data_IF_645490835997
#
_entry.id   IF_645490835997
#
_cell.length_a   1.000
_cell.length_b   1.000
_cell.length_c   1.000
_cell.angle_alpha   90.00
_cell.angle_beta   90.00
_cell.angle_gamma   90.00
#
_symmetry.space_group_name_H-M   'P 1'
#
loop_
_entity.id
_entity.type
_entity.pdbx_description
1 polymer ?
#
# COMPACT_ATOMS: atom_id res chain seq x y z
N UNK A 1 -64.20 -18.92 -26.43
CA UNK A 1 -63.01 -18.49 -25.24
C UNK A 1 -61.97 -17.35 -25.25
N UNK A 2 -62.49 -16.20 -24.77
CA UNK A 2 -61.14 -15.26 -24.73
C UNK A 2 -60.37 -14.84 -23.10
N UNK A 3 -59.58 -14.73 -23.47
CA UNK A 3 -58.49 -14.13 -22.80
C UNK A 3 -58.65 -13.73 -20.94
N UNK A 4 -57.34 -13.72 -20.84
CA UNK A 4 -56.38 -12.75 -20.43
C UNK A 4 -55.30 -12.68 -19.90
N UNK A 5 -53.95 -11.53 -19.85
CA UNK A 5 -52.59 -11.22 -19.02
C UNK A 5 -51.35 -11.80 -19.85
N UNK A 6 -50.50 -11.28 -20.11
CA UNK A 6 -49.83 -9.52 -19.77
C UNK A 6 -49.13 -9.00 -20.85
N UNK A 7 -48.68 -8.28 -20.41
CA UNK A 7 -47.78 -7.04 -21.51
C UNK A 7 -46.30 -6.99 -20.98
N UNK A 8 -45.64 -5.81 -21.65
CA UNK A 8 -44.32 -5.90 -21.17
C UNK A 8 -42.94 -6.36 -21.64
N UNK A 9 -42.05 -6.25 -21.90
CA UNK A 9 -41.80 -4.76 -22.35
C UNK A 9 -40.07 -5.19 -22.86
N UNK A 10 -39.53 -4.20 -23.79
CA UNK A 10 -38.33 -3.89 -23.91
C UNK A 10 -37.22 -5.00 -23.78
N UNK A 11 -36.09 -4.52 -24.46
CA UNK A 11 -34.91 -3.74 -24.45
C UNK A 11 -33.96 -4.21 -25.48
N UNK A 12 -33.00 -3.23 -25.58
CA UNK A 12 -31.82 -3.21 -26.96
C UNK A 12 -30.82 -4.40 -26.73
N UNK A 13 -30.36 -4.61 -27.84
CA UNK A 13 -28.89 -4.90 -28.29
C UNK A 13 -28.05 -4.01 -27.70
N UNK A 14 -27.50 -3.75 -26.95
CA UNK A 14 -26.61 -2.76 -26.54
C UNK A 14 -24.80 -3.52 -27.16
N UNK A 15 -24.56 -3.25 -27.93
CA UNK A 15 -22.94 -3.73 -28.32
C UNK A 15 -21.97 -3.57 -26.82
N UNK A 16 -21.07 -4.88 -26.68
CA UNK A 16 -20.28 -4.87 -25.28
C UNK A 16 -18.69 -3.85 -25.98
N UNK A 17 -19.22 -2.59 -25.33
CA UNK A 17 -17.89 -1.85 -25.71
C UNK A 17 -16.76 -2.08 -24.80
N UNK A 18 -15.73 -3.01 -24.93
CA UNK A 18 -14.82 -3.48 -24.18
C UNK A 18 -13.98 -2.10 -23.40
N UNK A 19 -14.44 -2.09 -22.21
CA UNK A 19 -13.85 -1.20 -21.59
C UNK A 19 -12.64 -1.58 -20.87
N UNK A 20 -11.22 -0.81 -21.27
CA UNK A 20 -10.00 -0.47 -20.35
C UNK A 20 -9.87 -1.70 -19.53
N UNK A 21 -8.94 -2.51 -19.59
CA UNK A 21 -8.04 -3.41 -18.41
C UNK A 21 -7.71 -2.63 -17.37
N UNK A 22 -8.51 -3.32 -16.63
CA UNK A 22 -8.58 -2.64 -14.84
C UNK A 22 -7.28 -2.98 -14.25
N UNK A 23 -6.21 -2.31 -14.13
CA UNK A 23 -5.30 -2.32 -13.87
C UNK A 23 -5.55 -3.01 -12.50
N UNK A 24 -4.97 -4.57 -11.80
CA UNK A 24 -5.05 -4.55 -10.51
C UNK A 24 -4.74 -3.94 -9.34
N UNK A 25 -5.10 -3.20 -9.19
CA UNK A 25 -4.44 -2.56 -8.05
C UNK A 25 -4.88 -3.17 -6.32
N UNK A 26 -3.37 -3.60 -5.92
CA UNK A 26 -3.78 -3.90 -4.36
C UNK A 26 -4.42 -2.85 -3.70
N UNK A 27 -4.89 -3.09 -2.97
CA UNK A 27 -6.04 -2.89 -1.72
C UNK A 27 -4.82 -2.41 -0.39
N UNK A 28 -5.09 -1.57 0.96
CA UNK A 28 -4.09 -1.49 1.66
C UNK A 28 -4.20 -2.66 2.53
N UNK A 29 -2.87 -3.43 2.65
CA UNK A 29 -2.87 -4.79 3.81
C UNK A 29 -3.58 -4.92 4.91
N UNK A 30 -5.22 -4.90 5.30
CA UNK A 30 -5.41 -5.31 6.71
C UNK A 30 -4.82 -6.28 7.34
N UNK A 31 -3.90 -6.00 8.55
CA UNK A 31 -3.40 -7.18 9.09
C UNK A 31 -4.06 -7.42 10.82
N UNK A 32 -5.64 -7.96 10.20
CA UNK A 32 -6.23 -7.79 11.21
C UNK A 32 -6.41 -9.02 12.58
N UNK A 33 -5.85 -9.70 11.62
CA UNK A 33 -5.36 -10.98 12.48
C UNK A 33 -4.35 -10.51 13.72
N UNK A 34 -3.34 -10.35 13.35
CA UNK A 34 -2.60 -9.20 14.10
C UNK A 34 -3.10 -8.49 15.01
N UNK A 35 -3.89 -7.61 14.80
CA UNK A 35 -4.87 -6.86 15.40
C UNK A 35 -5.98 -6.80 16.76
N UNK A 36 -6.52 -8.46 16.26
CA UNK A 36 -6.91 -9.26 17.43
C UNK A 36 -6.27 -10.14 17.94
N UNK A 37 -5.06 -10.81 18.05
CA UNK A 37 -4.01 -11.23 18.55
C UNK A 37 -3.73 -9.76 19.97
N UNK A 38 -3.59 -8.86 18.94
CA UNK A 38 -2.53 -8.01 20.19
C UNK A 38 -4.38 -7.72 21.18
N UNK A 39 -5.59 -7.46 20.68
CA UNK A 39 -6.51 -6.98 21.45
C UNK A 39 -6.79 -8.30 23.01
N UNK A 40 -5.87 -9.63 22.50
CA UNK A 40 -6.47 -10.88 22.90
C UNK A 40 -5.48 -11.09 24.07
N UNK A 41 -4.12 -10.01 24.12
CA UNK A 41 -2.79 -10.46 24.88
C UNK A 41 -1.95 -11.28 24.40
N UNK A 42 -2.40 -11.84 22.74
CA UNK A 42 -1.51 -13.19 22.39
C UNK A 42 -0.43 -12.40 21.54
N UNK A 43 0.43 -13.07 21.54
CA UNK A 43 1.86 -12.86 20.07
C UNK A 43 1.93 -13.78 20.09
N UNK A 44 2.44 -13.68 18.58
CA UNK A 44 2.44 -14.42 17.48
C UNK A 44 4.22 -15.01 17.22
N UNK A 45 4.13 -16.66 17.51
CA UNK A 45 5.31 -17.21 17.62
C UNK A 45 5.38 -17.06 16.03
N UNK A 46 7.10 -17.31 16.24
CA UNK A 46 7.66 -16.95 14.81
C UNK A 46 8.44 -18.27 14.62
N UNK A 47 8.40 -18.40 13.71
CA UNK A 47 9.61 -19.98 13.00
C UNK A 47 10.77 -19.44 12.33
N UNK A 48 12.25 -19.78 12.86
CA UNK A 48 12.94 -19.13 12.22
C UNK A 48 13.86 -19.83 11.62
N UNK A 49 14.64 -19.83 10.15
CA UNK A 49 15.71 -20.29 10.09
C UNK A 49 16.74 -20.63 10.66
N UNK A 50 17.76 -21.51 10.78
CA UNK A 50 18.84 -21.50 10.93
C UNK A 50 19.91 -20.19 11.18
N UNK A 51 19.34 -19.21 9.88
CA UNK A 51 19.79 -17.61 9.52
C UNK A 51 19.19 -16.92 10.38
N UNK A 52 18.35 -17.32 11.58
CA UNK A 52 17.53 -16.08 12.46
C UNK A 52 16.58 -15.63 11.73
N UNK A 53 15.79 -15.63 10.31
CA UNK A 53 15.08 -15.51 9.59
C UNK A 53 13.90 -15.95 9.99
N UNK A 54 12.94 -14.85 10.15
CA UNK A 54 11.70 -15.85 10.76
C UNK A 54 10.90 -15.66 9.37
N UNK A 55 10.35 -17.28 9.14
CA UNK A 55 9.69 -18.25 7.69
C UNK A 55 8.35 -18.24 7.96
N UNK A 56 7.98 -18.67 7.05
CA UNK A 56 6.38 -18.58 6.99
C UNK A 56 5.10 -17.79 6.94
N UNK A 57 3.83 -18.20 7.31
CA UNK A 57 3.04 -16.66 7.52
C UNK A 57 3.55 -15.74 8.48
N UNK A 58 3.57 -16.32 9.98
CA UNK A 58 4.69 -15.35 10.87
C UNK A 58 5.39 -14.50 10.62
N UNK A 59 6.63 -15.14 9.72
CA UNK A 59 7.58 -13.97 8.61
C UNK A 59 7.15 -12.99 8.12
N UNK A 60 5.97 -13.04 7.25
CA UNK A 60 5.80 -12.35 6.46
C UNK A 60 4.70 -11.16 6.96
N UNK A 61 3.96 -11.77 8.02
CA UNK A 61 3.84 -10.79 9.00
C UNK A 61 4.12 -10.05 9.95
N UNK A 62 5.83 -10.38 10.15
CA UNK A 62 6.44 -9.80 10.86
C UNK A 62 7.41 -8.31 10.04
N UNK A 63 7.65 -8.92 8.71
CA UNK A 63 8.15 -8.13 7.94
C UNK A 63 6.86 -6.69 7.76
N UNK A 64 5.99 -7.41 7.25
CA UNK A 64 4.78 -6.32 7.31
C UNK A 64 4.55 -5.14 8.79
N UNK A 65 4.79 -5.75 9.96
CA UNK A 65 4.57 -5.17 10.73
C UNK A 65 5.62 -4.30 11.38
N UNK A 66 6.85 -4.65 10.96
CA UNK A 66 7.70 -3.96 11.30
C UNK A 66 8.05 -2.86 10.08
N UNK A 67 7.55 -2.78 8.77
CA UNK A 67 7.24 -1.50 8.06
C UNK A 67 6.54 -0.73 8.72
N UNK A 68 5.17 -1.30 8.86
CA UNK A 68 4.02 -0.15 9.50
C UNK A 68 4.79 0.78 10.61
N UNK A 69 5.41 0.00 11.57
CA UNK A 69 5.92 0.79 12.91
C UNK A 69 7.28 1.35 12.52
N UNK A 70 8.06 1.01 11.42
CA UNK A 70 9.31 1.97 11.12
C UNK A 70 8.60 3.11 10.44
N UNK A 71 7.84 3.72 9.50
CA UNK A 71 6.92 4.15 8.47
C UNK A 71 6.38 5.04 9.63
N UNK A 72 5.56 4.82 10.69
CA UNK A 72 4.97 5.64 11.79
C UNK A 72 5.93 5.90 12.30
N UNK A 73 6.78 5.44 13.00
CA UNK A 73 7.70 6.50 14.07
C UNK A 73 8.80 6.88 13.91
N UNK A 74 9.20 7.02 12.54
CA UNK A 74 10.44 7.93 11.12
C UNK A 74 9.34 8.54 10.89
N UNK A 75 9.38 9.56 11.75
CA UNK A 75 8.28 11.04 10.32
C UNK A 75 9.50 11.28 9.12
N UNK A 76 8.77 11.18 8.31
CA UNK A 76 9.04 11.60 6.73
C UNK A 76 10.17 13.01 6.29
N UNK A 77 10.35 13.63 7.62
CA UNK A 77 11.33 14.73 7.63
C UNK A 77 12.72 13.80 8.38
N UNK A 78 13.18 13.17 8.84
CA UNK A 78 14.40 12.46 8.80
C UNK A 78 14.92 11.96 8.12
N UNK A 79 16.31 12.55 7.79
CA UNK A 79 17.34 12.13 6.52
C UNK A 79 17.86 10.98 6.50
N UNK A 80 17.90 10.32 7.83
CA UNK A 80 18.90 8.84 7.81
C UNK A 80 18.55 7.97 9.05
N UNK A 81 18.78 6.57 8.88
CA UNK A 81 18.63 5.75 10.25
C UNK A 81 19.17 6.28 11.17
N UNK A 82 20.85 6.57 11.68
CA UNK A 82 21.46 7.22 12.48
C UNK A 82 20.59 8.47 13.12
N UNK A 83 20.39 9.18 12.04
CA UNK A 83 19.50 10.30 12.86
C UNK A 83 18.17 10.26 13.83
N UNK A 84 17.85 8.49 13.97
CA UNK A 84 16.62 8.12 14.84
C UNK A 84 17.76 8.05 16.10
N UNK A 85 17.42 8.36 16.75
CA UNK A 85 17.01 8.48 18.68
C UNK A 85 17.14 7.25 19.05
N UNK A 86 17.81 6.58 19.95
CA UNK A 86 18.07 5.45 20.50
C UNK A 86 16.51 5.10 21.18
N UNK A 87 15.71 5.72 21.82
CA UNK A 87 14.91 5.79 21.97
C UNK A 87 13.77 5.58 21.13
N UNK A 88 13.29 6.12 19.89
CA UNK A 88 12.47 5.57 18.75
C UNK A 88 13.05 4.27 18.49
N UNK A 89 14.29 3.82 18.71
CA UNK A 89 14.90 2.27 18.30
C UNK A 89 13.96 1.20 19.06
N UNK A 90 14.19 1.53 20.32
CA UNK A 90 13.92 1.07 21.54
C UNK A 90 12.10 0.83 21.78
N UNK A 91 11.27 1.74 21.06
CA UNK A 91 10.22 2.36 20.75
C UNK A 91 9.27 0.96 19.47
N UNK A 92 10.48 1.19 19.01
CA UNK A 92 10.24 0.09 17.48
C UNK A 92 10.51 -1.48 17.66
N UNK A 93 11.23 -1.47 18.50
CA UNK A 93 11.48 -2.68 19.71
C UNK A 93 10.38 -3.12 20.59
N UNK A 94 10.10 -2.59 21.25
CA UNK A 94 9.13 -2.90 22.22
C UNK A 94 8.00 -3.15 21.95
N UNK A 95 7.10 -2.85 20.55
CA UNK A 95 5.83 -3.03 19.78
C UNK A 95 6.20 -3.97 18.68
N UNK A 96 7.56 -4.11 18.39
CA UNK A 96 7.55 -5.98 18.15
C UNK A 96 7.59 -6.83 18.78
N UNK A 97 8.19 -7.09 19.90
CA UNK A 97 8.46 -7.84 21.32
C UNK A 97 6.29 -7.89 21.92
N UNK A 98 6.26 -6.69 21.91
CA UNK A 98 4.61 -6.89 22.22
C UNK A 98 3.43 -7.78 21.05
N UNK A 99 3.94 -7.62 20.05
CA UNK A 99 3.52 -8.18 18.59
C UNK A 99 3.44 -10.13 19.00
N UNK A 100 4.77 -9.97 18.83
CA UNK A 100 5.69 -11.31 18.18
C UNK A 100 6.42 -11.93 19.78
N UNK A 101 6.30 -13.13 19.93
CA UNK A 101 7.23 -13.77 20.78
C UNK A 101 8.76 -13.77 20.18
N UNK A 102 9.77 -12.82 20.30
CA UNK A 102 10.73 -12.14 19.92
C UNK A 102 12.20 -12.77 21.06
N UNK A 103 13.32 -13.13 21.45
CA UNK A 103 14.04 -13.72 22.01
C UNK A 103 15.01 -12.06 22.03
N UNK A 104 15.56 -11.83 22.78
CA UNK A 104 16.59 -10.55 22.74
C UNK A 104 17.90 -10.81 21.77
N UNK A 105 18.13 -12.02 21.34
CA UNK A 105 18.92 -12.01 20.12
C UNK A 105 18.55 -11.59 18.91
N UNK A 106 17.10 -11.56 18.58
CA UNK A 106 16.57 -11.11 17.69
C UNK A 106 16.51 -9.55 17.25
N UNK A 107 17.06 -9.09 18.55
CA UNK A 107 16.60 -7.41 18.55
C UNK A 107 18.01 -6.64 17.55
N UNK A 108 19.13 -7.32 17.84
CA UNK A 108 20.32 -7.10 16.44
C UNK A 108 19.40 -7.19 14.89
N UNK A 109 19.06 -8.02 14.54
CA UNK A 109 18.19 -8.60 13.14
C UNK A 109 17.63 -7.94 12.98
N UNK A 110 16.09 -7.59 13.96
CA UNK A 110 15.22 -6.33 13.58
C UNK A 110 15.67 -5.12 13.57
N UNK A 111 16.74 -4.78 14.35
CA UNK A 111 17.35 -3.03 14.23
C UNK A 111 17.64 -3.02 12.98
N UNK A 112 18.84 -4.32 12.35
CA UNK A 112 19.17 -3.80 10.76
C UNK A 112 18.31 -3.79 10.02
N UNK A 113 16.85 -4.70 9.98
CA UNK A 113 15.90 -5.06 9.11
C UNK A 113 15.21 -3.77 9.09
N UNK A 114 15.12 -2.54 10.34
CA UNK A 114 14.18 -1.42 10.25
C UNK A 114 15.22 -0.34 9.08
N UNK A 115 16.49 -0.82 9.49
CA UNK A 115 17.48 0.76 9.02
C UNK A 115 17.25 0.28 7.66
N UNK A 116 17.49 -0.70 7.28
CA UNK A 116 17.34 -1.14 5.61
C UNK A 116 16.23 -1.05 5.25
N UNK A 117 14.65 -1.13 5.47
CA UNK A 117 13.42 -0.53 5.29
C UNK A 117 13.89 0.91 5.62
N UNK A 118 13.59 1.55 6.41
CA UNK A 118 13.86 3.40 6.13
C UNK A 118 14.88 3.72 5.01
N UNK A 119 16.03 2.63 4.86
CA UNK A 119 16.60 3.06 3.28
C UNK A 119 16.40 3.31 1.98
N UNK A 120 15.19 2.14 1.91
CA UNK A 120 14.39 1.70 0.85
C UNK A 120 13.41 2.73 0.84
N UNK A 121 12.60 3.23 1.93
CA UNK A 121 11.74 4.40 1.90
C UNK A 121 11.83 5.65 0.86
N UNK A 122 13.65 6.16 1.88
CA UNK A 122 14.06 7.06 1.54
C UNK A 122 14.20 6.61 -0.14
N UNK A 123 14.86 5.74 -0.72
CA UNK A 123 15.07 5.77 -2.13
C UNK A 123 14.34 5.81 -2.93
N UNK A 124 12.74 4.88 -2.49
CA UNK A 124 11.81 5.08 -3.32
C UNK A 124 11.06 6.59 -3.66
N UNK A 125 11.09 7.81 -2.22
CA UNK A 125 11.21 8.89 -2.39
C UNK A 125 11.43 9.37 -3.30
N UNK A 126 13.33 9.34 -3.18
CA UNK A 126 13.87 10.00 -4.18
C UNK A 126 13.92 10.06 -5.80
N UNK A 127 13.46 8.61 -5.62
CA UNK A 127 12.64 7.92 -7.14
C UNK A 127 11.83 8.85 -7.71
N UNK A 128 10.75 8.76 -6.92
CA UNK A 128 9.23 9.27 -6.79
C UNK A 128 9.46 11.32 -7.04
N UNK A 129 10.54 11.83 -6.70
CA UNK A 129 10.47 13.22 -6.44
C UNK A 129 11.15 13.53 -7.87
N UNK A 130 12.09 12.89 -8.54
CA UNK A 130 12.38 12.82 -9.67
C UNK A 130 11.75 12.84 -10.57
N UNK A 131 10.71 12.29 -10.73
CA UNK A 131 9.82 11.77 -11.89
C UNK A 131 8.21 12.34 -11.44
N UNK A 132 7.86 12.71 -10.22
CA UNK A 132 6.96 14.33 -10.20
C UNK A 132 6.95 15.66 -10.88
N UNK A 133 7.69 16.06 -11.73
CA UNK A 133 8.55 17.11 -12.31
C UNK A 133 7.64 16.48 -13.89
N UNK A 134 6.04 16.19 -14.15
CA UNK A 134 5.32 16.22 -15.30
C UNK A 134 4.16 16.19 -14.87
N UNK A 135 3.75 16.80 -14.01
CA UNK A 135 1.94 17.35 -14.03
C UNK A 135 1.96 18.39 -14.32
N UNK A 136 2.32 19.03 -15.06
CA UNK A 136 1.87 20.36 -15.46
C UNK A 136 1.01 20.30 -16.39
N UNK A 137 -0.13 20.07 -16.47
CA UNK A 137 -1.56 20.26 -17.66
C UNK A 137 -1.85 21.89 -17.68
N UNK A 138 -0.54 22.36 -17.96
CA UNK A 138 -0.99 24.11 -19.00
C UNK A 138 -1.90 23.46 -19.61
N UNK A 139 -2.99 23.96 -19.76
CA UNK A 139 -3.97 23.81 -20.96
C UNK A 139 -3.57 23.90 -22.25
N UNK A 140 -4.24 22.81 -23.28
CA UNK A 140 -4.36 23.49 -24.40
C UNK A 140 -4.52 24.65 -24.73
N UNK A 141 -4.19 25.78 -25.41
CA UNK A 141 -5.05 26.92 -25.96
C UNK A 141 -6.09 26.07 -26.96
N UNK A 142 -7.35 26.27 -26.55
CA UNK A 142 -8.07 26.26 -27.63
C UNK A 142 -7.64 26.40 -28.98
N UNK A 143 -7.81 25.64 -30.39
CA UNK A 143 -7.22 26.30 -31.51
C UNK A 143 -8.61 27.09 -31.46
N UNK A 144 -8.71 28.24 -32.66
CA UNK A 144 -8.92 29.59 -33.05
C UNK A 144 -10.09 29.26 -34.07
N UNK A 145 -11.55 28.87 -33.24
CA UNK A 145 -12.73 28.70 -33.72
C UNK A 145 -12.77 28.87 -35.61
N UNK A 146 -12.77 28.27 -36.17
CA UNK A 146 -12.97 28.24 -37.73
C UNK A 146 -14.33 28.18 -37.85
N UNK A 147 -15.48 29.02 -38.25
CA UNK A 147 -16.92 29.22 -38.48
C UNK A 147 -16.82 28.54 -39.55
N UNK A 148 -18.00 27.79 -39.42
CA UNK A 148 -18.30 26.78 -40.39
C UNK A 148 -19.57 27.54 -41.79
N UNK A 149 -18.45 27.42 -42.61
CA UNK A 149 -19.07 27.68 -44.14
C UNK A 149 -18.72 27.36 -45.06
N UNK A 150 -19.82 26.89 -46.15
CA UNK A 150 -21.12 26.61 -46.79
C UNK A 150 -21.65 25.70 -46.35
N UNK A 151 -22.98 25.84 -46.00
CA UNK A 151 -24.23 24.76 -46.53
C UNK A 151 -24.79 25.89 -48.03
N UNK A 152 -24.36 25.12 -49.24
CA UNK A 152 -25.12 25.12 -50.10
C UNK A 152 -26.11 24.02 -50.05
N UNK A 153 -27.66 24.97 -50.53
CA UNK A 153 -27.48 24.48 -52.08
C UNK A 153 -27.85 26.05 -52.64
#
# INVERSE_FOLDING_TARGET
>A
MMDPFGESDEEMDNGEMDNGSEKNTRGRTTMSELTKLRSEGKTVELEYNVHGQAIGKGGKQYASKLGDIVRSNISINKKSWDDVSAEKKEEIWDEMKSTFDLDYSAKKITIKKADRLCKQEEMLRAIMAQHSTSGSNIGMPSPPYVPDSPYMP
#
